data_IF_577882034981
#
_entry.id   IF_577882034981
#
_cell.length_a   1.000
_cell.length_b   1.000
_cell.length_c   1.000
_cell.angle_alpha   90.00
_cell.angle_beta   90.00
_cell.angle_gamma   90.00
#
_symmetry.space_group_name_H-M   'P 1'
#
loop_
_entity.id
_entity.type
_entity.pdbx_description
1 polymer ?
#
# COMPACT_ATOMS: atom_id res chain seq x y z
N UNK A 1 -11.57 15.22 -1.92
CA UNK A 1 -10.57 15.43 -0.49
C UNK A 1 -9.58 14.76 -2.31
N UNK A 2 -8.85 15.71 -2.06
CA UNK A 2 -7.49 15.04 -3.63
C UNK A 2 -6.96 14.25 -3.18
N UNK A 3 -6.04 13.59 -3.61
CA UNK A 3 -5.29 12.32 -3.61
C UNK A 3 -3.67 13.21 -3.32
N UNK A 4 -2.93 13.34 -2.03
CA UNK A 4 -1.74 13.75 -1.39
C UNK A 4 -1.35 13.04 -0.88
N UNK A 5 -0.24 12.02 -2.24
CA UNK A 5 0.56 10.78 -1.99
C UNK A 5 1.54 11.08 -1.65
N UNK A 6 2.40 12.48 -2.08
CA UNK A 6 3.43 13.14 -1.76
C UNK A 6 3.28 14.11 -0.19
N UNK A 7 2.62 14.66 0.06
CA UNK A 7 2.55 15.00 1.49
C UNK A 7 2.44 13.82 2.66
N UNK A 8 1.65 12.73 2.27
CA UNK A 8 1.45 11.57 3.09
C UNK A 8 2.77 11.34 3.21
N UNK A 9 3.71 10.82 1.97
CA UNK A 9 4.82 10.54 2.17
C UNK A 9 6.28 11.29 3.31
N UNK A 10 6.06 12.62 3.06
CA UNK A 10 6.90 13.73 3.82
C UNK A 10 6.69 13.55 4.89
N UNK A 11 4.97 13.24 5.15
CA UNK A 11 4.64 13.41 6.73
C UNK A 11 5.37 12.26 7.33
N UNK A 12 5.07 10.96 6.75
CA UNK A 12 6.10 9.65 7.01
C UNK A 12 7.30 9.72 7.04
N UNK A 13 7.84 10.17 6.34
CA UNK A 13 9.28 10.38 6.05
C UNK A 13 9.92 11.15 7.74
N UNK A 14 9.29 12.44 7.93
CA UNK A 14 9.81 12.97 8.94
C UNK A 14 9.58 12.10 10.78
N UNK A 15 8.53 11.76 10.16
CA UNK A 15 7.95 10.30 11.56
C UNK A 15 9.09 9.68 11.70
N UNK A 16 9.43 8.70 10.24
CA UNK A 16 10.30 7.88 10.47
C UNK A 16 12.27 8.67 10.27
N UNK A 17 12.47 9.98 10.13
CA UNK A 17 13.48 10.56 10.73
C UNK A 17 13.78 10.70 12.36
N UNK A 18 12.75 10.81 12.53
CA UNK A 18 12.71 11.52 14.18
C UNK A 18 13.10 9.77 14.80
N UNK A 19 12.20 9.19 14.71
CA UNK A 19 12.55 7.76 15.22
C UNK A 19 13.76 7.34 15.12
N UNK A 20 14.36 7.21 14.07
CA UNK A 20 15.66 6.83 13.55
C UNK A 20 16.84 7.65 14.96
N UNK A 21 16.39 8.68 14.64
CA UNK A 21 17.22 9.65 16.01
C UNK A 21 17.45 8.95 17.17
N UNK A 22 16.13 8.49 17.34
CA UNK A 22 16.34 7.86 19.07
C UNK A 22 16.38 6.22 19.11
N UNK A 23 15.89 5.77 17.80
CA UNK A 23 15.67 3.68 17.58
C UNK A 23 16.59 3.77 16.49
N UNK A 24 16.98 2.52 17.42
CA UNK A 24 18.23 1.69 16.31
C UNK A 24 17.57 0.63 15.39
N UNK A 25 16.63 1.19 14.18
CA UNK A 25 16.22 0.35 13.11
C UNK A 25 17.13 -1.04 12.42
N UNK A 26 16.59 -1.83 11.89
CA UNK A 26 17.35 -3.34 11.97
C UNK A 26 17.42 -2.90 10.53
N UNK A 27 18.43 -2.72 9.92
CA UNK A 27 19.09 -2.37 8.44
C UNK A 27 20.11 -3.14 7.64
N UNK A 28 20.07 -3.98 7.13
CA UNK A 28 21.07 -4.69 5.90
C UNK A 28 21.63 -4.08 5.03
N UNK A 29 22.59 -3.56 4.54
CA UNK A 29 23.14 -2.78 2.86
C UNK A 29 22.79 -4.05 1.63
N UNK A 30 21.91 -4.85 1.72
CA UNK A 30 21.60 -5.67 1.11
C UNK A 30 20.09 -5.62 0.55
N UNK A 31 19.66 -5.82 2.00
CA UNK A 31 18.14 -6.27 2.07
C UNK A 31 16.96 -4.67 2.56
N UNK A 32 18.03 -3.63 2.60
CA UNK A 32 17.43 -2.61 3.26
C UNK A 32 16.86 -3.32 4.65
N UNK A 33 15.55 -2.26 5.08
CA UNK A 33 14.86 -2.44 6.63
C UNK A 33 14.76 -3.91 6.55
N UNK A 34 14.99 -4.27 7.71
CA UNK A 34 14.74 -6.19 7.67
C UNK A 34 13.49 -6.08 8.62
N UNK A 35 12.44 -6.51 8.16
CA UNK A 35 11.38 -7.23 9.03
C UNK A 35 10.46 -8.62 9.54
N UNK A 36 10.19 -8.75 10.44
CA UNK A 36 9.27 -10.12 10.59
C UNK A 36 8.41 -10.51 9.45
N UNK A 37 7.76 -10.04 8.79
CA UNK A 37 7.11 -10.33 7.08
C UNK A 37 8.33 -10.20 6.08
N UNK A 38 8.63 -10.96 5.35
CA UNK A 38 9.28 -10.83 4.14
C UNK A 38 8.74 -9.92 2.96
N UNK A 39 7.18 -9.82 2.90
CA UNK A 39 6.85 -9.23 2.37
C UNK A 39 7.00 -7.55 2.37
N UNK A 40 7.64 -7.25 3.72
CA UNK A 40 7.76 -5.72 3.94
C UNK A 40 9.66 -5.54 3.88
N UNK A 41 10.13 -6.53 3.33
CA UNK A 41 11.68 -6.34 3.60
C UNK A 41 12.15 -5.03 2.45
N UNK A 42 13.01 -4.54 2.99
CA UNK A 42 13.86 -3.46 1.65
C UNK A 42 13.36 -2.29 2.05
N UNK A 43 12.78 -1.22 1.57
CA UNK A 43 11.87 -0.12 1.87
C UNK A 43 10.92 -0.13 3.07
N UNK A 44 10.38 -0.60 3.80
CA UNK A 44 9.43 -0.71 4.39
C UNK A 44 8.29 0.28 4.34
N UNK A 45 8.34 0.77 3.00
CA UNK A 45 7.42 1.43 2.45
C UNK A 45 5.88 0.78 2.13
N UNK A 46 4.91 0.99 2.43
CA UNK A 46 3.66 0.74 1.79
C UNK A 46 2.61 1.94 1.22
N UNK A 47 2.76 2.16 0.27
CA UNK A 47 1.34 3.47 -0.19
C UNK A 47 -0.17 2.72 -0.84
N UNK A 48 -0.63 3.33 0.08
CA UNK A 48 -2.29 2.72 -0.38
C UNK A 48 -3.07 4.14 -0.77
N UNK A 49 -3.96 3.70 -1.39
CA UNK A 49 -4.85 4.66 -1.94
C UNK A 49 -6.58 3.53 -1.48
N UNK A 50 -7.11 4.54 -1.02
CA UNK A 50 -9.03 4.20 -0.90
C UNK A 50 -9.53 4.86 -2.14
N UNK A 51 -10.30 4.09 -2.97
CA UNK A 51 -10.99 4.26 -3.92
C UNK A 51 -12.46 3.91 -4.24
N UNK A 52 -13.32 4.61 -3.97
CA UNK A 52 -14.88 4.83 -4.57
C UNK A 52 -15.00 4.48 -5.84
N UNK A 53 -16.30 2.86 -6.39
CA UNK A 53 -15.62 2.65 -7.42
C UNK A 53 -16.86 1.96 -7.58
N UNK A 54 -18.39 2.64 -7.05
CA UNK A 54 -19.32 2.13 -7.83
C UNK A 54 -19.72 1.85 -8.73
N UNK A 55 -19.09 2.60 -10.19
CA UNK A 55 -19.55 2.13 -11.15
C UNK A 55 -18.84 1.04 -11.53
N UNK A 56 -17.61 0.56 -11.45
CA UNK A 56 -16.84 -1.03 -11.96
C UNK A 56 -18.02 -2.31 -11.18
N UNK A 57 -18.02 -1.90 -9.87
CA UNK A 57 -19.03 -2.97 -9.64
C UNK A 57 -20.11 -3.17 -9.74
N UNK A 58 -21.16 -2.04 -10.51
CA UNK A 58 -22.51 -1.90 -11.08
C UNK A 58 -22.02 -2.56 -12.26
N UNK A 59 -20.95 -1.87 -13.22
CA UNK A 59 -21.14 -3.10 -14.67
C UNK A 59 -20.15 -4.40 -14.30
N UNK A 60 -20.25 -5.01 -13.10
CA UNK A 60 -19.21 -6.14 -12.88
C UNK A 60 -17.67 -6.30 -13.93
N UNK A 61 -17.15 -4.97 -14.01
CA UNK A 61 -15.93 -4.76 -14.78
C UNK A 61 -15.02 -4.83 -13.88
N UNK A 62 -15.28 -5.23 -12.23
CA UNK A 62 -13.94 -5.25 -11.02
C UNK A 62 -13.37 -5.94 -11.41
N UNK A 63 -13.79 -7.19 -11.26
CA UNK A 63 -12.59 -8.32 -11.46
C UNK A 63 -11.71 -8.72 -12.43
N UNK A 64 -11.87 -8.00 -14.06
CA UNK A 64 -11.09 -7.85 -14.99
C UNK A 64 -9.91 -6.87 -14.94
N UNK A 65 -10.46 -5.73 -13.77
CA UNK A 65 -9.70 -4.35 -13.19
C UNK A 65 -8.65 -5.25 -12.31
N UNK A 66 -8.95 -5.83 -11.19
CA UNK A 66 -7.92 -6.43 -10.19
C UNK A 66 -7.46 -7.50 -11.02
N UNK A 67 -7.77 -8.34 -11.68
CA UNK A 67 -6.72 -9.21 -12.44
C UNK A 67 -5.67 -8.42 -12.80
N UNK A 68 -5.77 -7.38 -13.77
CA UNK A 68 -4.92 -6.07 -14.53
C UNK A 68 -3.81 -5.59 -13.47
N UNK A 69 -4.37 -5.15 -12.67
CA UNK A 69 -3.74 -4.34 -11.22
C UNK A 69 -2.62 -5.40 -10.76
N UNK A 70 -3.01 -6.64 -10.69
CA UNK A 70 -1.98 -7.54 -9.53
C UNK A 70 -1.17 -8.47 -10.78
N UNK A 71 -1.29 -8.01 -12.45
CA UNK A 71 -0.27 -8.56 -13.06
C UNK A 71 1.11 -7.11 -13.20
N UNK A 72 0.65 -6.01 -12.65
CA UNK A 72 1.72 -5.03 -12.69
C UNK A 72 2.33 -4.57 -10.89
N UNK A 73 1.72 -5.86 -9.90
CA UNK A 73 2.76 -5.86 -8.91
C UNK A 73 1.28 -4.82 -7.88
N UNK A 74 0.47 -4.69 -7.75
CA UNK A 74 -0.68 -3.74 -7.44
C UNK A 74 -1.31 -4.51 -6.14
N UNK A 75 -1.93 -4.26 -5.43
CA UNK A 75 -2.68 -5.34 -4.72
C UNK A 75 -4.18 -4.64 -4.16
N UNK A 76 -4.96 -5.24 -4.27
CA UNK A 76 -5.86 -4.56 -4.21
C UNK A 76 -6.92 -5.62 -2.69
N UNK A 77 -7.39 -4.56 -2.20
CA UNK A 77 -8.57 -5.41 -0.90
C UNK A 77 -10.19 -4.54 -0.82
N UNK A 78 -11.27 -5.50 -1.08
CA UNK A 78 -12.49 -4.45 -0.89
C UNK A 78 -12.38 -4.04 0.69
N UNK A 79 -13.01 -3.37 1.06
CA UNK A 79 -13.28 -3.12 2.34
C UNK A 79 -14.71 -3.92 2.92
N UNK A 80 -14.53 -4.76 3.68
CA UNK A 80 -15.53 -5.96 3.92
C UNK A 80 -16.16 -5.15 5.47
N UNK A 81 -17.80 -4.99 5.33
CA UNK A 81 -18.13 -5.47 6.82
C UNK A 81 -18.45 -6.33 7.50
N UNK A 82 -19.10 -6.67 8.24
CA UNK A 82 -19.62 -7.56 8.99
C UNK A 82 -21.04 -8.21 8.50
N UNK A 83 -20.40 -9.55 7.76
CA UNK A 83 -21.09 -10.39 6.39
C UNK A 83 -20.68 -10.87 5.15
N UNK A 84 -19.04 -10.18 5.17
CA UNK A 84 -18.49 -10.77 3.69
C UNK A 84 -18.73 -9.53 2.83
N UNK A 85 -19.37 -8.57 2.93
CA UNK A 85 -19.95 -8.13 1.51
C UNK A 85 -19.20 -6.65 2.13
N UNK A 86 -18.73 -5.88 0.23
CA UNK A 86 -17.93 -4.94 0.21
C UNK A 86 -18.44 -3.29 0.45
N UNK A 87 -17.94 -3.13 1.70
CA UNK A 87 -18.91 -1.77 2.33
C UNK A 87 -18.57 -0.84 1.35
N UNK A 88 -19.77 0.01 0.75
CA UNK A 88 -20.25 0.98 0.13
C UNK A 88 -19.18 0.98 -1.42
N UNK A 89 -18.70 -0.23 -1.75
CA UNK A 89 -17.75 -0.05 -2.92
C UNK A 89 -16.48 0.50 -2.74
N UNK A 90 -16.28 0.50 -1.50
CA UNK A 90 -14.56 1.03 -1.49
C UNK A 90 -13.57 -0.03 -1.34
N UNK A 91 -12.89 0.56 -1.97
CA UNK A 91 -11.77 -1.00 -2.35
C UNK A 91 -9.98 -0.33 -1.61
N UNK A 92 -9.34 -0.61 -1.70
CA UNK A 92 -7.83 -0.38 -1.25
C UNK A 92 -6.69 -1.24 -2.18
N UNK A 93 -6.20 0.03 -2.55
CA UNK A 93 -5.18 -0.22 -3.31
C UNK A 93 -3.54 0.26 -2.90
N UNK A 94 -2.59 -0.87 -3.15
CA UNK A 94 -1.53 -0.87 -2.81
C UNK A 94 -0.52 -1.42 -3.43
N UNK A 95 1.03 -1.19 -3.30
CA UNK A 95 2.30 -1.80 -3.50
C UNK A 95 2.15 -3.34 -3.08
N UNK A 96 2.57 -4.36 -3.83
CA UNK A 96 2.83 -5.61 -3.40
C UNK A 96 3.97 -5.67 -2.67
N UNK A 97 4.91 -5.72 -3.47
CA UNK A 97 6.38 -5.34 -3.03
C UNK A 97 7.11 -4.33 -2.23
N UNK A 98 8.16 -4.07 -2.01
CA UNK A 98 9.02 -3.59 -1.10
C UNK A 98 10.46 -3.85 -1.01
N UNK A 99 11.02 -4.50 -1.57
CA UNK A 99 12.23 -5.36 -1.68
C UNK A 99 13.10 -5.12 -3.14
N UNK A 100 14.13 -4.37 -3.62
CA UNK A 100 14.74 -4.41 -4.72
C UNK A 100 13.75 -2.95 -5.64
N UNK A 101 13.04 -2.12 -4.78
CA UNK A 101 12.15 -1.47 -5.09
C UNK A 101 12.58 0.24 -4.71
N UNK A 102 12.80 1.21 -5.69
CA UNK A 102 12.75 2.89 -4.73
C UNK A 102 11.69 3.21 -4.08
N UNK A 103 11.63 4.55 -3.69
CA UNK A 103 10.92 4.87 -2.88
C UNK A 103 10.01 5.94 -3.60
N UNK A 104 10.53 6.21 -4.91
CA UNK A 104 10.25 7.18 -5.99
C UNK A 104 9.02 5.99 -7.06
#
# INVERSE_FOLDING_TARGET
MALELSRAYDLANRLDNELAAQLEFAFNERFGYLTACPTNLGTGLRASVLMHLPGLVLTKEIGQVLRGLNQVGITFRGLYGEGSEVVGNFFQVSNQTTLGKTEE
#
